data_IF_294278694384
#
_entry.id   IF_294278694384
#
_cell.length_a   1.000
_cell.length_b   1.000
_cell.length_c   1.000
_cell.angle_alpha   90.00
_cell.angle_beta   90.00
_cell.angle_gamma   90.00
#
_symmetry.space_group_name_H-M   'P 1'
#
loop_
_entity.id
_entity.type
_entity.pdbx_description
1 polymer ?
#
# COMPACT_ATOMS: atom_id res chain seq x y z
N UNK A 1 -8.86 18.52 -22.48
CA UNK A 1 -9.60 16.62 -22.01
C UNK A 1 -9.20 17.03 -20.06
N UNK A 2 -10.51 16.87 -19.60
CA UNK A 2 -10.45 17.01 -18.11
C UNK A 2 -10.73 15.60 -17.49
N UNK A 3 -10.18 14.86 -16.63
CA UNK A 3 -10.07 14.03 -16.04
C UNK A 3 -10.72 13.85 -14.68
N UNK A 4 -12.03 13.44 -14.48
CA UNK A 4 -13.25 13.43 -13.49
C UNK A 4 -12.34 12.66 -12.71
N UNK A 5 -11.99 13.83 -11.72
CA UNK A 5 -12.59 12.26 -10.04
C UNK A 5 -13.57 12.22 -9.18
N UNK A 6 -14.03 11.53 -9.63
CA UNK A 6 -15.50 10.89 -8.80
C UNK A 6 -15.05 11.23 -7.30
N UNK A 7 -15.60 12.52 -6.74
CA UNK A 7 -15.93 11.80 -5.35
C UNK A 7 -17.56 12.00 -5.18
N UNK A 8 -17.80 11.03 -4.58
CA UNK A 8 -19.52 10.70 -4.53
C UNK A 8 -19.79 11.56 -2.84
N UNK A 9 -20.86 12.07 -3.15
CA UNK A 9 -21.58 12.96 -2.23
C UNK A 9 -22.02 11.73 -0.89
N UNK A 10 -21.97 12.44 0.05
CA UNK A 10 -22.91 11.15 1.38
C UNK A 10 -23.76 12.34 2.32
N UNK A 11 -24.97 12.04 2.05
CA UNK A 11 -25.74 12.55 2.70
C UNK A 11 -25.71 12.74 4.22
N UNK A 12 -25.99 14.07 4.87
CA UNK A 12 -25.91 14.55 5.88
C UNK A 12 -27.37 13.69 6.57
N UNK A 13 -26.09 13.36 8.20
CA UNK A 13 -27.28 12.92 9.10
C UNK A 13 -26.52 13.86 10.74
N UNK A 14 -27.93 14.34 11.25
CA UNK A 14 -27.88 15.34 12.49
C UNK A 14 -27.30 14.80 13.60
N UNK A 15 -26.32 15.14 14.46
CA UNK A 15 -26.04 14.68 15.86
C UNK A 15 -27.12 14.65 16.99
N UNK A 16 -26.63 13.73 17.98
CA UNK A 16 -26.90 13.72 19.11
C UNK A 16 -25.82 13.90 20.00
N UNK A 17 -26.06 15.21 21.11
CA UNK A 17 -25.03 15.09 22.21
C UNK A 17 -25.41 14.16 23.38
N UNK A 18 -24.25 13.77 24.11
CA UNK A 18 -24.20 13.13 24.88
C UNK A 18 -22.66 13.49 25.88
N UNK A 19 -22.65 13.97 27.07
CA UNK A 19 -21.79 14.17 28.06
C UNK A 19 -20.65 13.15 28.35
N UNK A 20 -19.09 13.24 28.57
CA UNK A 20 -18.58 12.77 29.98
C UNK A 20 -18.81 11.98 30.70
N UNK A 21 -17.80 11.14 30.60
CA UNK A 21 -16.97 10.37 32.23
C UNK A 21 -16.22 9.36 31.85
N UNK A 22 -15.13 9.36 32.36
CA UNK A 22 -13.89 8.67 32.69
C UNK A 22 -14.67 6.81 32.55
N UNK A 23 -13.81 5.86 31.89
CA UNK A 23 -13.04 4.30 32.63
C UNK A 23 -13.12 3.69 31.41
N UNK A 24 -12.01 3.19 31.74
CA UNK A 24 -11.29 1.86 30.62
C UNK A 24 -12.58 1.07 30.23
N UNK A 25 -12.85 0.37 28.99
CA UNK A 25 -13.19 -0.96 29.08
C UNK A 25 -12.57 -1.80 27.54
N UNK A 26 -10.90 -1.88 27.37
CA UNK A 26 -10.70 -2.20 26.01
C UNK A 26 -10.64 -3.65 26.04
N UNK A 27 -11.31 -4.30 26.91
CA UNK A 27 -11.17 -5.81 27.19
C UNK A 27 -12.95 -6.64 26.69
N UNK A 28 -14.01 -6.02 26.26
CA UNK A 28 -15.11 -6.44 27.36
C UNK A 28 -15.91 -6.23 25.59
N UNK A 29 -15.30 -5.69 24.50
CA UNK A 29 -16.59 -6.49 22.90
C UNK A 29 -16.11 -7.61 22.19
N UNK A 30 -14.96 -7.94 22.51
CA UNK A 30 -15.10 -9.69 21.99
C UNK A 30 -15.71 -10.66 21.94
N UNK A 31 -16.47 -10.43 23.44
CA UNK A 31 -16.96 -11.57 24.15
C UNK A 31 -18.37 -11.72 23.45
N UNK A 32 -19.52 -10.76 22.80
CA UNK A 32 -20.67 -10.71 22.31
C UNK A 32 -21.01 -11.11 21.28
N UNK A 33 -19.67 -10.86 20.24
CA UNK A 33 -19.15 -11.82 18.66
C UNK A 33 -19.53 -13.24 18.60
N UNK A 34 -19.31 -13.90 19.54
CA UNK A 34 -18.44 -15.25 19.75
C UNK A 34 -20.11 -15.97 20.50
N UNK A 35 -21.05 -15.45 21.09
CA UNK A 35 -22.07 -15.81 21.66
C UNK A 35 -23.49 -16.47 20.66
N UNK A 36 -23.62 -15.51 19.48
CA UNK A 36 -24.54 -15.65 18.27
C UNK A 36 -24.14 -16.14 17.58
N UNK A 37 -22.69 -17.23 17.38
CA UNK A 37 -22.46 -18.01 16.24
C UNK A 37 -23.78 -19.82 16.52
N UNK A 38 -24.13 -20.40 15.63
CA UNK A 38 -25.31 -21.14 15.82
C UNK A 38 -24.10 -22.21 16.36
N UNK A 39 -24.19 -22.97 17.44
CA UNK A 39 -23.63 -24.12 18.16
C UNK A 39 -23.27 -25.37 17.51
N UNK A 40 -24.03 -25.01 15.90
CA UNK A 40 -23.78 -26.34 15.07
C UNK A 40 -22.45 -25.85 13.84
N UNK A 41 -21.30 -25.28 14.71
CA UNK A 41 -20.27 -25.90 13.74
C UNK A 41 -20.54 -26.47 12.50
N UNK A 42 -20.57 -26.21 11.30
CA UNK A 42 -20.27 -27.66 10.63
C UNK A 42 -19.42 -28.75 11.03
N UNK A 43 -19.83 -29.85 11.08
CA UNK A 43 -18.53 -30.88 11.46
C UNK A 43 -17.38 -30.44 10.78
N UNK A 44 -16.09 -30.63 11.17
CA UNK A 44 -15.11 -29.54 11.04
C UNK A 44 -14.77 -30.56 9.64
N UNK A 45 -14.85 -29.49 8.64
CA UNK A 45 -14.92 -29.93 6.98
C UNK A 45 -13.38 -30.89 7.03
N UNK A 46 -13.87 -32.37 6.75
CA UNK A 46 -12.70 -33.12 6.85
C UNK A 46 -12.23 -33.26 5.49
N UNK A 47 -12.51 -32.49 4.48
CA UNK A 47 -11.96 -31.76 3.23
C UNK A 47 -11.25 -30.80 3.49
N UNK A 48 -10.63 -30.21 4.25
CA UNK A 48 -9.85 -29.34 4.17
C UNK A 48 -8.87 -29.77 2.82
N UNK A 49 -8.64 -29.54 1.48
CA UNK A 49 -7.83 -29.32 0.40
C UNK A 49 -7.05 -29.43 0.89
N UNK A 50 -5.97 -30.72 0.83
CA UNK A 50 -4.88 -30.95 1.66
C UNK A 50 -3.53 -29.66 1.43
N UNK A 51 -3.04 -28.98 1.58
CA UNK A 51 -1.84 -28.43 1.79
C UNK A 51 -1.55 -28.30 -0.01
N UNK A 52 -1.19 -29.58 -0.32
CA UNK A 52 -1.17 -29.69 -1.69
C UNK A 52 -2.23 -29.69 -2.78
N UNK A 53 -3.15 -29.41 -2.25
CA UNK A 53 -4.67 -29.07 -3.01
C UNK A 53 -4.87 -27.73 -3.51
N UNK A 54 -4.49 -26.92 -1.97
CA UNK A 54 -4.81 -25.23 -1.91
C UNK A 54 -3.66 -24.73 -3.21
N UNK A 55 -2.51 -25.43 -2.66
CA UNK A 55 -0.82 -24.95 -3.09
C UNK A 55 -1.47 -25.20 -4.98
N UNK A 56 -2.50 -26.57 -5.45
CA UNK A 56 -2.73 -26.33 -6.69
C UNK A 56 -3.40 -25.53 -7.53
N UNK A 57 -4.29 -25.10 -6.74
CA UNK A 57 -5.49 -23.77 -6.71
C UNK A 57 -4.95 -22.21 -6.66
N UNK A 58 -3.99 -21.81 -5.96
CA UNK A 58 -2.95 -20.46 -5.66
C UNK A 58 -2.06 -20.12 -7.22
N UNK A 59 -1.29 -21.00 -8.00
CA UNK A 59 -1.44 -20.47 -9.28
C UNK A 59 -2.35 -20.26 -10.30
N UNK A 60 -3.96 -20.91 -10.49
CA UNK A 60 -4.90 -20.28 -11.06
C UNK A 60 -5.64 -19.33 -11.04
N UNK A 61 -5.04 -18.76 -9.68
CA UNK A 61 -5.62 -17.35 -9.17
C UNK A 61 -4.98 -15.84 -9.62
N UNK A 62 -3.12 -16.41 -9.76
CA UNK A 62 -2.50 -15.40 -10.60
C UNK A 62 -1.84 -16.27 -11.98
N UNK A 63 -2.15 -15.97 -12.75
CA UNK A 63 -1.84 -16.75 -14.31
C UNK A 63 -1.41 -15.79 -15.39
N UNK A 64 -1.43 -14.20 -15.53
CA UNK A 64 -0.80 -13.03 -15.54
C UNK A 64 -0.12 -12.41 -15.98
N UNK A 65 1.24 -12.78 -16.96
CA UNK A 65 2.55 -11.76 -16.64
C UNK A 65 1.86 -10.49 -16.48
N UNK A 66 2.79 -9.51 -15.82
CA UNK A 66 2.85 -8.21 -16.43
C UNK A 66 3.43 -7.62 -17.42
N UNK A 67 2.85 -7.17 -18.42
CA UNK A 67 3.16 -6.53 -19.82
C UNK A 67 4.22 -5.19 -19.61
N UNK A 68 3.18 -4.47 -18.76
CA UNK A 68 3.32 -3.08 -18.02
C UNK A 68 3.49 -2.46 -16.83
N UNK A 69 3.83 -0.98 -17.01
CA UNK A 69 3.49 -0.69 -15.33
C UNK A 69 1.67 -0.06 -15.55
N UNK A 70 1.16 -0.41 -16.76
CA UNK A 70 -0.24 0.20 -16.40
C UNK A 70 -0.71 -0.77 -16.06
N UNK A 71 -0.40 -2.20 -15.99
CA UNK A 71 -1.34 -3.49 -15.90
C UNK A 71 -1.37 -3.45 -14.60
N UNK A 72 -0.45 -3.12 -13.66
CA UNK A 72 -0.73 -3.24 -12.01
C UNK A 72 -1.20 -1.53 -11.79
N UNK A 73 -1.24 -0.52 -12.06
CA UNK A 73 -1.96 0.80 -12.02
C UNK A 73 -2.96 0.42 -12.18
N UNK A 74 -3.72 0.03 -13.02
CA UNK A 74 -4.87 -0.48 -13.34
C UNK A 74 -5.84 -0.92 -12.10
N UNK A 75 -5.19 -1.62 -11.22
CA UNK A 75 -5.66 -2.71 -10.24
C UNK A 75 -5.60 -1.69 -8.83
N UNK A 76 -4.71 -0.53 -8.92
CA UNK A 76 -4.08 0.22 -7.67
C UNK A 76 -5.69 1.21 -7.60
N UNK A 77 -5.93 1.11 -5.88
CA UNK A 77 -6.47 1.98 -5.37
C UNK A 77 -5.86 2.46 -4.01
N UNK A 78 -6.10 3.76 -4.08
CA UNK A 78 -5.08 5.03 -2.96
C UNK A 78 -6.50 5.34 -2.04
N UNK A 79 -6.31 5.05 -1.11
CA UNK A 79 -7.41 5.25 0.14
C UNK A 79 -6.73 6.34 1.45
N UNK A 80 -7.13 7.40 1.38
CA UNK A 80 -6.66 8.42 2.65
C UNK A 80 -7.83 7.83 3.78
N UNK A 81 -7.13 7.24 4.60
CA UNK A 81 -8.07 6.77 5.94
C UNK A 81 -8.14 7.40 7.02
N UNK A 82 -9.05 8.29 7.17
CA UNK A 82 -8.95 9.52 8.00
C UNK A 82 -8.98 8.65 9.78
N UNK A 83 -7.80 9.05 10.67
CA UNK A 83 -7.83 8.98 12.07
C UNK A 83 -8.81 9.47 12.88
N UNK A 84 -9.28 10.55 12.56
CA UNK A 84 -10.64 11.34 13.19
C UNK A 84 -11.23 12.22 12.21
N UNK A 85 -12.34 12.46 12.24
CA UNK A 85 -13.04 12.68 11.05
C UNK A 85 -12.58 13.59 10.03
N UNK A 86 -12.31 13.27 8.26
CA UNK A 86 -12.10 14.13 7.04
C UNK A 86 -12.72 15.80 7.36
N UNK A 87 -11.42 16.49 7.70
CA UNK A 87 -12.09 17.77 6.62
C UNK A 87 -11.50 17.36 4.94
N UNK A 88 -12.73 17.34 4.22
CA UNK A 88 -12.07 16.83 3.05
C UNK A 88 -11.41 18.43 2.23
N UNK A 89 -11.17 19.00 3.04
CA UNK A 89 -10.10 20.14 2.17
C UNK A 89 -8.70 20.19 2.91
N UNK A 90 -8.44 19.71 4.06
CA UNK A 90 -7.53 19.75 4.77
C UNK A 90 -6.26 19.14 4.08
N UNK A 91 -5.26 19.81 4.65
CA UNK A 91 -3.76 19.28 3.75
C UNK A 91 -3.27 17.80 3.54
N UNK A 92 -4.26 17.14 4.44
CA UNK A 92 -4.24 15.68 4.27
C UNK A 92 -4.64 14.56 2.85
N UNK A 93 -6.12 15.95 2.27
CA UNK A 93 -6.37 15.42 1.19
C UNK A 93 -5.22 15.67 -0.26
N UNK A 94 -4.28 17.37 -0.34
CA UNK A 94 -3.48 17.74 -0.57
C UNK A 94 -2.53 16.60 -0.90
N UNK A 95 -1.59 15.89 0.42
CA UNK A 95 -0.39 15.45 0.71
C UNK A 95 -1.01 14.53 -0.33
N UNK A 96 -1.99 13.32 -0.17
CA UNK A 96 -2.53 12.35 -1.00
C UNK A 96 -2.43 12.55 -2.33
N UNK A 97 -3.06 13.63 -2.99
CA UNK A 97 -2.93 13.69 -4.26
C UNK A 97 -1.55 13.85 -4.84
N UNK A 98 -0.21 14.84 -3.94
CA UNK A 98 1.35 14.79 -4.39
C UNK A 98 1.86 13.37 -4.74
N UNK A 99 1.26 12.47 -3.09
CA UNK A 99 1.45 10.87 -3.26
C UNK A 99 1.24 10.01 -4.11
N UNK A 100 0.11 10.48 -4.89
CA UNK A 100 -0.30 9.68 -5.92
C UNK A 100 -0.01 9.91 -7.27
N UNK A 101 0.70 11.37 -7.53
CA UNK A 101 1.49 12.29 -8.53
C UNK A 101 3.17 11.39 -8.85
N UNK A 102 3.62 11.58 -7.07
CA UNK A 102 4.64 11.00 -6.94
C UNK A 102 4.77 9.36 -7.44
N UNK A 103 4.02 8.49 -7.05
CA UNK A 103 3.97 6.82 -6.67
C UNK A 103 3.71 6.66 -8.37
N UNK A 104 2.78 7.32 -8.97
CA UNK A 104 2.58 7.30 -10.63
C UNK A 104 3.73 7.68 -11.77
N UNK A 105 4.27 8.78 -10.80
CA UNK A 105 5.91 8.71 -11.65
C UNK A 105 7.03 7.61 -11.43
N UNK A 106 7.32 7.36 -10.04
CA UNK A 106 8.13 5.76 -9.74
C UNK A 106 7.78 4.88 -10.40
N UNK A 107 6.57 4.65 -10.72
CA UNK A 107 5.85 3.27 -11.71
C UNK A 107 5.81 3.36 -13.23
N UNK A 108 6.06 4.75 -13.44
CA UNK A 108 6.51 4.27 -14.86
C UNK A 108 8.15 5.01 -15.08
N UNK A 109 8.93 5.36 -14.23
CA UNK A 109 10.08 5.66 -14.44
C UNK A 109 11.08 4.39 -14.94
N UNK A 110 12.05 4.41 -15.19
CA UNK A 110 12.79 3.64 -15.49
C UNK A 110 13.75 2.81 -14.54
N UNK A 111 13.93 1.24 -14.34
CA UNK A 111 14.81 1.05 -13.72
C UNK A 111 15.05 1.12 -12.14
N UNK A 112 15.89 0.52 -11.43
CA UNK A 112 16.05 1.42 -10.13
C UNK A 112 17.13 2.64 -10.19
N UNK A 113 16.84 3.49 -8.97
CA UNK A 113 17.99 4.50 -8.71
C UNK A 113 19.41 3.35 -8.66
N UNK A 114 20.19 3.96 -9.20
CA UNK A 114 21.79 3.27 -9.16
C UNK A 114 21.85 3.17 -7.20
N UNK A 115 21.61 4.17 -6.72
CA UNK A 115 21.82 4.07 -5.50
C UNK A 115 21.83 3.05 -4.58
N UNK A 116 21.03 1.77 -5.22
CA UNK A 116 20.57 0.80 -4.45
C UNK A 116 21.55 -0.05 -4.94
N UNK A 117 22.50 -0.30 -5.88
CA UNK A 117 23.15 -1.23 -6.14
C UNK A 117 24.10 -1.66 -5.06
N UNK A 118 24.58 -2.76 -4.58
CA UNK A 118 25.24 -3.56 -3.97
C UNK A 118 24.41 -3.94 -2.41
N UNK A 119 23.53 -2.62 -2.28
CA UNK A 119 22.84 -2.68 -0.84
C UNK A 119 21.49 -3.80 -0.99
N UNK A 120 20.81 -3.42 -1.73
CA UNK A 120 19.21 -3.91 -2.44
C UNK A 120 18.94 -4.57 -3.46
N UNK A 121 20.18 -4.60 -4.41
CA UNK A 121 20.03 -4.91 -6.12
C UNK A 121 20.92 -5.38 -6.19
N UNK A 122 21.43 -6.32 -7.14
CA UNK A 122 22.84 -6.78 -7.60
C UNK A 122 23.29 -5.69 -8.66
N UNK A 123 24.56 -5.91 -8.95
CA UNK A 123 24.85 -5.15 -10.35
C UNK A 123 24.55 -5.65 -11.46
N UNK A 124 24.16 -7.19 -11.77
CA UNK A 124 23.92 -8.09 -12.85
C UNK A 124 22.02 -7.96 -13.22
N UNK A 125 21.80 -7.39 -11.73
CA UNK A 125 19.94 -7.34 -11.81
C UNK A 125 19.45 -5.90 -12.29
N UNK A 126 20.57 -5.34 -11.69
CA UNK A 126 20.50 -3.46 -12.14
C UNK A 126 20.78 -3.21 -13.72
N UNK A 127 22.12 -4.12 -14.49
CA UNK A 127 22.57 -4.35 -15.62
C UNK A 127 21.19 -4.89 -16.59
N UNK A 128 20.63 -5.87 -16.09
CA UNK A 128 19.18 -6.21 -17.02
C UNK A 128 18.17 -5.57 -17.00
N UNK A 129 18.09 -4.75 -15.81
CA UNK A 129 16.44 -4.02 -15.87
C UNK A 129 16.41 -2.47 -15.58
N UNK A 130 17.87 -1.98 -15.47
CA UNK A 130 17.82 -0.68 -15.87
C UNK A 130 16.84 0.35 -16.91
N UNK A 131 16.43 -0.50 -17.97
CA UNK A 131 15.82 0.25 -18.73
C UNK A 131 14.32 -0.06 -19.09
N UNK A 132 14.22 -1.34 -17.95
CA UNK A 132 12.65 -1.67 -17.71
C UNK A 132 10.85 -0.93 -16.56
N UNK A 133 10.59 -0.07 -17.29
CA UNK A 133 9.60 0.61 -16.40
C UNK A 133 8.63 -0.28 -15.62
N UNK A 134 8.60 -1.75 -16.23
CA UNK A 134 7.74 -2.93 -15.80
C UNK A 134 8.24 -3.05 -14.72
N UNK A 135 9.47 -3.35 -14.02
CA UNK A 135 10.15 -4.12 -13.04
C UNK A 135 9.37 -3.32 -11.75
N UNK A 136 9.40 -2.17 -11.75
CA UNK A 136 8.61 -1.55 -10.21
C UNK A 136 7.25 -1.73 -10.16
N UNK A 137 6.74 -1.64 -11.06
CA UNK A 137 4.99 -2.22 -10.87
C UNK A 137 5.57 -3.76 -10.48
N UNK A 138 6.50 -4.59 -11.42
CA UNK A 138 6.48 -5.73 -10.95
C UNK A 138 6.25 -5.77 -9.36
N UNK A 139 7.26 -5.52 -8.71
CA UNK A 139 7.90 -5.60 -7.26
C UNK A 139 7.09 -5.19 -7.02
N UNK A 140 6.23 -4.05 -6.87
CA UNK A 140 5.06 -3.51 -6.16
C UNK A 140 3.82 -4.45 -6.12
N UNK A 141 3.27 -4.72 -6.94
CA UNK A 141 2.56 -6.28 -7.24
C UNK A 141 3.30 -7.42 -6.45
N UNK A 142 4.57 -7.56 -6.39
CA UNK A 142 4.75 -8.39 -5.28
C UNK A 142 4.78 -8.59 -4.24
N UNK A 143 5.14 -7.22 -3.38
CA UNK A 143 5.00 -6.63 -2.50
C UNK A 143 3.84 -6.95 -1.87
N UNK A 144 2.63 -6.65 -2.24
CA UNK A 144 1.09 -6.86 -2.44
C UNK A 144 0.10 -7.44 -2.61
N UNK A 145 0.73 -9.05 -2.99
CA UNK A 145 0.49 -10.30 -3.47
C UNK A 145 1.35 -11.49 -3.24
N UNK A 146 2.17 -10.98 -2.91
CA UNK A 146 3.40 -12.31 -3.18
C UNK A 146 3.41 -13.20 -4.00
N UNK A 147 3.48 -12.12 -5.52
CA UNK A 147 3.04 -12.79 -6.48
C UNK A 147 3.69 -12.00 -8.01
N UNK A 148 4.34 -12.96 -8.76
CA UNK A 148 4.98 -11.76 -9.95
C UNK A 148 3.96 -11.96 -11.01
N UNK A 149 2.97 -12.47 -10.84
CA UNK A 149 1.90 -12.76 -11.80
C UNK A 149 0.49 -11.72 -11.20
N UNK A 150 -0.44 -11.15 -12.25
CA UNK A 150 -1.14 -10.35 -11.90
C UNK A 150 -2.63 -11.39 -11.84
N UNK A 151 -3.39 -10.84 -10.58
CA UNK A 151 -4.63 -12.40 -10.42
C UNK A 151 -5.36 -12.40 -11.62
N UNK A 152 -5.57 -13.35 -11.89
CA UNK A 152 -6.59 -13.62 -12.64
C UNK A 152 -8.24 -13.13 -13.13
N UNK A 153 -8.83 -12.72 -11.75
CA UNK A 153 -9.80 -12.15 -12.18
C UNK A 153 -9.72 -10.34 -12.21
N UNK A 154 -9.36 -9.27 -13.05
CA UNK A 154 -9.63 -8.28 -13.55
C UNK A 154 -10.39 -7.22 -12.44
N UNK A 155 -11.34 -7.75 -11.71
CA UNK A 155 -11.94 -6.87 -10.67
C UNK A 155 -11.24 -7.05 -9.59
N UNK A 156 -9.97 -7.36 -9.31
CA UNK A 156 -9.27 -7.58 -8.69
C UNK A 156 -7.99 -6.17 -8.10
N UNK A 157 -8.37 -5.77 -6.55
CA UNK A 157 -7.95 -4.44 -6.64
C UNK A 157 -6.56 -4.54 -5.68
N UNK A 158 -5.85 -3.96 -5.77
CA UNK A 158 -4.75 -3.73 -5.02
C UNK A 158 -4.66 -2.61 -3.89
N UNK A 159 -4.92 -2.25 -2.98
CA UNK A 159 -4.92 -1.21 -1.65
C UNK A 159 -3.41 -0.16 -1.34
N UNK A 160 -3.74 0.97 -0.95
CA UNK A 160 -2.90 1.54 -0.67
C UNK A 160 -3.70 2.71 -0.10
N UNK A 161 -3.38 2.00 1.93
CA UNK A 161 -4.16 2.66 2.77
C UNK A 161 -2.94 4.00 2.89
N UNK A 162 -3.22 5.59 2.77
CA UNK A 162 -2.69 6.88 3.55
C UNK A 162 -2.99 6.78 5.02
N UNK A 163 -2.73 6.44 5.74
CA UNK A 163 -2.85 6.75 7.26
C UNK A 163 -2.67 8.10 8.15
N UNK A 164 -3.18 9.34 8.20
CA UNK A 164 -2.48 10.18 8.89
C UNK A 164 -2.20 9.45 10.50
N UNK A 165 -0.66 9.43 10.90
CA UNK A 165 -0.38 8.68 12.22
C UNK A 165 -1.50 10.07 13.39
N UNK A 166 -2.12 9.45 14.45
CA UNK A 166 -2.47 10.56 15.41
C UNK A 166 -1.11 10.65 15.86
N UNK A 167 -0.53 9.95 16.50
CA UNK A 167 0.83 10.17 17.15
C UNK A 167 2.35 10.90 16.82
N UNK A 168 2.47 12.00 17.58
CA UNK A 168 3.26 12.80 17.03
C UNK A 168 4.47 12.40 17.70
N UNK A 169 5.13 11.21 17.75
CA UNK A 169 6.00 10.33 18.19
C UNK A 169 7.04 10.13 17.15
N UNK A 170 6.76 10.41 16.15
CA UNK A 170 7.62 10.03 14.95
C UNK A 170 9.03 10.75 14.84
N UNK A 171 10.26 10.36 14.61
CA UNK A 171 11.22 11.10 14.31
C UNK A 171 11.46 11.82 12.88
N UNK A 172 11.56 12.92 13.04
CA UNK A 172 11.85 13.65 11.73
C UNK A 172 12.23 13.00 10.78
N UNK A 173 13.61 12.32 10.93
CA UNK A 173 14.64 11.66 10.48
C UNK A 173 14.67 10.42 10.13
N UNK A 174 13.41 9.53 10.26
CA UNK A 174 13.23 8.60 9.90
C UNK A 174 11.93 8.22 9.22
N UNK A 175 12.27 7.48 7.80
CA UNK A 175 11.48 7.45 6.62
C UNK A 175 10.40 6.55 6.95
N UNK A 176 9.49 6.88 6.78
CA UNK A 176 8.11 6.21 6.84
C UNK A 176 8.06 4.81 6.36
N UNK A 177 7.27 4.01 7.53
CA UNK A 177 7.13 2.45 7.37
C UNK A 177 6.16 2.00 6.18
N UNK A 178 6.33 0.99 5.20
CA UNK A 178 5.16 0.64 4.67
C UNK A 178 4.49 -0.48 5.32
N UNK A 179 3.69 -1.04 5.63
CA UNK A 179 3.36 -1.92 6.12
C UNK A 179 2.49 -3.16 5.10
N UNK A 180 2.96 -3.99 4.73
CA UNK A 180 2.54 -4.61 3.57
C UNK A 180 1.77 -5.91 4.01
N UNK A 181 0.54 -5.76 3.74
CA UNK A 181 -0.57 -7.55 4.10
C UNK A 181 -0.91 -7.66 2.81
N UNK A 182 -0.21 -9.42 2.95
CA UNK A 182 -0.21 -9.58 1.27
C UNK A 182 -1.23 -10.66 1.01
N UNK A 183 -2.04 -11.28 2.12
CA UNK A 183 -2.83 -11.74 2.18
C UNK A 183 -4.37 -11.17 1.80
N UNK A 184 -4.45 -9.63 2.07
CA UNK A 184 -5.65 -8.81 2.14
C UNK A 184 -5.46 -7.82 0.92
N UNK A 185 -4.14 -7.51 -0.01
CA UNK A 185 -3.69 -7.24 -0.94
C UNK A 185 -3.78 -5.62 -0.61
N UNK A 186 -3.12 -4.98 0.92
CA UNK A 186 -3.47 -3.63 1.41
C UNK A 186 -1.73 -3.05 1.87
N UNK A 187 -1.36 -2.28 0.96
CA UNK A 187 0.09 -1.31 2.18
C UNK A 187 -0.35 -0.44 2.95
N UNK A 188 0.04 -0.07 4.14
CA UNK A 188 -0.61 0.90 5.23
C UNK A 188 0.42 2.22 5.26
N UNK A 189 0.55 2.89 4.59
CA UNK A 189 1.79 4.16 4.69
C UNK A 189 1.53 5.73 5.79
N UNK A 190 1.99 5.18 6.97
CA UNK A 190 1.91 6.42 7.98
C UNK A 190 2.59 7.64 7.16
N UNK A 191 1.98 8.52 7.21
CA UNK A 191 2.15 10.49 7.26
C UNK A 191 2.84 10.88 8.03
N UNK A 192 4.06 10.74 8.22
CA UNK A 192 5.03 11.69 9.31
C UNK A 192 5.60 12.55 8.97
N UNK A 193 6.60 13.53 9.88
CA UNK A 193 6.96 14.74 9.40
C UNK A 193 7.92 14.18 7.66
N UNK A 194 8.53 13.14 8.08
CA UNK A 194 9.73 13.23 7.45
C UNK A 194 9.03 12.67 5.75
N UNK A 195 8.03 11.91 5.23
CA UNK A 195 7.14 11.90 4.33
C UNK A 195 6.44 13.07 3.34
N UNK A 196 5.77 14.38 4.16
CA UNK A 196 5.47 15.43 4.25
C UNK A 196 6.80 16.61 3.39
N UNK A 197 7.64 16.32 3.85
CA UNK A 197 8.97 17.12 3.46
C UNK A 197 9.41 16.54 2.21
N UNK A 198 9.28 15.05 2.01
CA UNK A 198 9.80 14.09 0.98
C UNK A 198 8.86 14.63 -0.14
N UNK A 199 7.56 14.91 0.37
CA UNK A 199 6.28 14.62 -0.84
C UNK A 199 6.38 16.34 -1.52
N UNK A 200 7.30 17.81 -0.68
CA UNK A 200 7.19 18.80 -0.74
C UNK A 200 8.41 18.78 -1.82
N UNK A 201 9.50 18.35 -2.09
CA UNK A 201 10.42 18.43 -2.65
C UNK A 201 10.24 18.71 -4.29
N UNK A 202 10.83 19.99 -4.28
CA UNK A 202 10.47 20.78 -5.72
C UNK A 202 10.22 19.92 -6.80
N UNK A 203 9.49 19.39 -7.84
CA UNK A 203 9.48 18.38 -8.51
C UNK A 203 9.80 19.04 -10.25
N UNK A 204 11.39 19.32 -10.28
CA UNK A 204 11.66 19.85 -11.78
C UNK A 204 10.93 18.46 -13.03
N UNK A 205 10.13 19.50 -13.79
CA UNK A 205 9.66 18.92 -14.68
C UNK A 205 10.59 18.54 -15.75
N UNK A 206 11.74 18.90 -16.16
CA UNK A 206 12.91 19.33 -16.76
C UNK A 206 14.12 17.81 -16.45
N UNK A 207 14.45 17.53 -15.33
CA UNK A 207 15.80 17.10 -15.15
C UNK A 207 15.65 15.58 -15.50
N UNK A 208 16.11 14.50 -16.24
CA UNK A 208 16.20 13.52 -16.44
C UNK A 208 16.85 12.32 -15.68
N UNK A 209 17.79 12.92 -15.24
CA UNK A 209 18.69 12.68 -13.91
C UNK A 209 18.61 12.71 -12.57
N UNK A 210 17.84 13.46 -12.11
CA UNK A 210 17.72 13.70 -10.39
C UNK A 210 16.83 12.48 -10.02
N UNK A 211 17.50 11.61 -8.99
CA UNK A 211 17.05 11.30 -8.28
C UNK A 211 16.30 11.37 -6.80
N UNK A 212 14.58 11.86 -7.04
CA UNK A 212 14.03 12.29 -5.96
C UNK A 212 13.94 10.96 -4.71
N UNK A 213 14.06 11.78 -3.36
CA UNK A 213 13.99 10.62 -2.21
C UNK A 213 12.71 9.78 -2.34
N UNK A 214 11.76 10.55 -2.66
CA UNK A 214 10.76 9.76 -2.95
C UNK A 214 10.78 8.50 -3.86
N UNK A 215 11.69 8.53 -4.78
CA UNK A 215 12.02 7.43 -5.96
C UNK A 215 12.98 6.51 -5.29
N UNK A 216 13.65 7.18 -4.58
CA UNK A 216 14.20 6.30 -3.54
C UNK A 216 13.85 5.13 -2.34
N UNK A 217 13.18 5.79 -1.30
CA UNK A 217 12.10 5.35 -0.26
C UNK A 217 11.76 4.10 -0.88
N UNK A 218 10.23 4.87 -1.88
CA UNK A 218 10.17 3.58 -2.23
C UNK A 218 10.52 2.05 -3.10
N UNK A 219 11.70 2.59 -4.01
CA UNK A 219 12.62 1.69 -4.42
C UNK A 219 12.90 0.67 -3.24
N UNK A 220 13.52 1.10 -1.93
CA UNK A 220 13.87 0.70 -1.21
C UNK A 220 13.14 -0.23 -0.61
N UNK A 221 11.98 0.48 0.11
CA UNK A 221 10.83 -0.42 0.26
C UNK A 221 10.16 -1.55 -0.43
N UNK A 222 9.92 -1.32 -1.77
CA UNK A 222 10.11 -2.94 -2.28
C UNK A 222 11.27 -3.84 -2.66
N UNK A 223 12.18 -3.09 -2.19
CA UNK A 223 13.19 -4.52 -2.16
C UNK A 223 13.73 -4.68 -0.67
N UNK A 224 12.97 -4.29 0.17
CA UNK A 224 13.32 -4.90 1.19
C UNK A 224 12.41 -6.16 1.99
N UNK A 225 11.76 -6.22 1.19
CA UNK A 225 10.76 -7.58 1.32
C UNK A 225 10.99 -9.14 1.39
N UNK A 226 12.07 -9.22 2.47
CA UNK A 226 12.05 -10.85 2.55
C UNK A 226 12.47 -11.24 4.30
N UNK A 227 11.79 -10.56 5.03
CA UNK A 227 12.36 -10.98 6.69
C UNK A 227 13.38 -9.88 7.38
N UNK A 228 13.80 -8.87 6.52
CA UNK A 228 14.96 -7.72 7.35
C UNK A 228 14.12 -6.54 7.65
N UNK A 229 12.77 -6.27 7.95
CA UNK A 229 12.12 -5.25 7.99
C UNK A 229 12.92 -4.42 9.92
N UNK A 230 12.68 -6.02 10.89
CA UNK A 230 13.91 -5.48 11.96
C UNK A 230 15.02 -5.29 12.16
N UNK A 231 15.45 -4.90 11.15
CA UNK A 231 17.38 -4.43 10.78
C UNK A 231 17.36 -2.77 10.44
N UNK A 232 16.44 -2.39 10.85
CA UNK A 232 16.56 -0.57 9.81
C UNK A 232 15.80 0.15 11.07
#
# INVERSE_FOLDING_TARGET
MSTHVFLRPFSSVVPTSGASQASRPFARGYAYLLQTLPTTMPPPLKHWASAQTVLRFLPALYDRRVKNAQDVISLLRIMVVPGVAPDPTGPAALYAQIFCWRLWRWLKGLGYPKELIGVYITAEEYAEQRTSPTLRAARLLYCLTESWTLPASPSTTLQIDLRIDPHEGFDEERSAPIFWHSCTRVAEIYFNPWLKNVLQEPGDLEETETVYRFDLWMSKMTSLRGGDYNRI
#
